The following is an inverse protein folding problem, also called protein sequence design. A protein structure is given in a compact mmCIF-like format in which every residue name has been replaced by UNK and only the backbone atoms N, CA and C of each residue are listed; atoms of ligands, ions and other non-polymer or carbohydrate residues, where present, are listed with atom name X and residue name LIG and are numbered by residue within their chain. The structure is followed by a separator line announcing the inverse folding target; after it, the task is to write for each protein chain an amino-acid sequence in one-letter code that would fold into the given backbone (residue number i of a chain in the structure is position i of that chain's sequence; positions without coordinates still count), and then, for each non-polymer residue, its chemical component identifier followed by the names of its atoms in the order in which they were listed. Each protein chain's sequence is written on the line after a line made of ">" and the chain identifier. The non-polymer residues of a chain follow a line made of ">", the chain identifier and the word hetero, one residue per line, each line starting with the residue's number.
data_IF_422613790424
#
_entry.id   IF_422613790424
#
_cell.length_a   1.000
_cell.length_b   1.000
_cell.length_c   1.000
_cell.angle_alpha   90.00
_cell.angle_beta   90.00
_cell.angle_gamma   90.00
#
_symmetry.space_group_name_H-M   'P 1'
#
loop_
_entity.id
_entity.type
_entity.pdbx_description
1 polymer ?
#
# COMPACT_ATOMS: atom_id res chain seq x y z
N UNK A 1 -37.71 -28.60 -33.78
CA UNK A 1 -36.54 -28.73 -33.53
C UNK A 1 -36.17 -27.23 -32.27
N UNK A 2 -36.61 -27.15 -30.79
CA UNK A 2 -36.40 -25.92 -30.45
C UNK A 2 -34.83 -26.15 -29.77
N UNK A 3 -34.08 -25.15 -30.79
CA UNK A 3 -32.72 -24.90 -29.49
C UNK A 3 -32.93 -24.56 -28.05
N UNK A 4 -32.25 -25.53 -27.31
CA UNK A 4 -31.53 -25.25 -25.66
C UNK A 4 -31.65 -23.84 -25.49
N UNK A 5 -32.20 -23.07 -24.55
CA UNK A 5 -31.41 -21.62 -24.36
C UNK A 5 -29.58 -22.10 -23.43
N UNK A 6 -29.04 -21.20 -24.27
CA UNK A 6 -27.61 -21.07 -23.90
C UNK A 6 -27.24 -20.84 -21.95
N UNK A 7 -26.88 -21.59 -21.66
CA UNK A 7 -26.76 -22.57 -20.52
C UNK A 7 -25.94 -20.81 -19.45
N UNK A 8 -26.65 -20.58 -18.50
CA UNK A 8 -26.19 -19.40 -17.46
C UNK A 8 -24.94 -18.84 -17.64
N UNK A 9 -24.15 -19.94 -17.58
CA UNK A 9 -22.92 -20.53 -17.05
C UNK A 9 -21.88 -19.31 -18.27
N UNK A 10 -22.22 -19.69 -19.26
CA UNK A 10 -21.46 -18.72 -20.92
C UNK A 10 -22.23 -18.28 -20.57
N UNK A 11 -23.15 -17.26 -20.52
CA UNK A 11 -23.47 -15.86 -20.99
C UNK A 11 -22.48 -15.02 -19.55
N UNK A 12 -22.45 -15.86 -18.92
CA UNK A 12 -21.37 -14.98 -17.39
C UNK A 12 -20.45 -14.85 -17.93
N UNK A 13 -19.51 -15.89 -18.52
CA UNK A 13 -18.24 -15.87 -18.98
C UNK A 13 -17.85 -15.02 -20.70
N UNK A 14 -19.13 -14.91 -21.34
CA UNK A 14 -18.92 -14.08 -22.46
C UNK A 14 -19.28 -12.82 -21.73
N UNK A 15 -19.92 -12.51 -20.78
CA UNK A 15 -20.12 -11.24 -20.08
C UNK A 15 -18.66 -10.48 -19.61
N UNK A 16 -17.79 -11.82 -19.03
CA UNK A 16 -16.62 -11.68 -18.34
C UNK A 16 -15.57 -11.03 -19.56
N UNK A 17 -15.57 -11.83 -21.16
CA UNK A 17 -14.87 -11.25 -22.16
C UNK A 17 -15.43 -9.70 -22.61
N UNK A 18 -16.35 -9.38 -22.33
CA UNK A 18 -16.59 -8.13 -23.09
C UNK A 18 -16.70 -6.78 -21.92
N UNK A 19 -16.84 -7.23 -20.35
CA UNK A 19 -16.28 -6.28 -19.55
C UNK A 19 -14.85 -5.84 -19.68
N UNK A 20 -14.23 -6.84 -20.42
CA UNK A 20 -12.67 -6.77 -20.14
C UNK A 20 -12.39 -6.07 -21.69
N UNK A 21 -13.47 -6.05 -22.23
CA UNK A 21 -13.29 -4.72 -23.38
C UNK A 21 -12.90 -3.28 -23.08
N UNK A 22 -14.04 -3.20 -22.39
CA UNK A 22 -14.29 -1.82 -21.46
C UNK A 22 -13.12 -1.23 -20.89
N UNK A 23 -12.57 -1.82 -20.44
CA UNK A 23 -11.17 -1.49 -19.55
C UNK A 23 -10.18 -0.99 -20.40
N UNK A 24 -9.85 -1.67 -21.96
CA UNK A 24 -9.13 -1.54 -22.66
C UNK A 24 -8.59 0.05 -23.24
N UNK A 25 -9.67 1.34 -21.98
CA UNK A 25 -9.16 2.15 -22.32
C UNK A 25 -8.13 3.06 -21.69
N UNK A 26 -7.95 2.38 -20.41
CA UNK A 26 -6.39 2.82 -19.53
C UNK A 26 -5.53 1.80 -19.20
N UNK A 27 -5.47 0.65 -19.61
CA UNK A 27 -4.53 0.02 -19.84
C UNK A 27 -3.62 0.27 -21.18
N UNK A 28 -2.37 0.14 -20.96
CA UNK A 28 -1.18 0.08 -22.75
C UNK A 28 -1.69 -1.24 -23.62
N UNK A 29 -1.76 -1.43 -24.12
CA UNK A 29 -2.52 -2.70 -24.58
C UNK A 29 -1.14 -3.96 -24.60
N UNK A 30 0.03 -3.76 -24.41
CA UNK A 30 1.61 -3.96 -24.22
C UNK A 30 1.48 -4.77 -23.24
N UNK A 31 1.11 -4.16 -21.90
CA UNK A 31 1.04 -4.72 -20.88
C UNK A 31 -0.08 -6.56 -20.44
N UNK A 32 -1.29 -5.59 -21.52
CA UNK A 32 -2.10 -6.96 -21.54
C UNK A 32 -2.35 -7.99 -22.46
N UNK A 33 -1.12 -7.80 -23.49
CA UNK A 33 -0.70 -8.65 -24.20
C UNK A 33 0.17 -9.56 -23.34
N UNK A 34 1.90 -8.82 -22.93
CA UNK A 34 1.69 -9.39 -21.60
C UNK A 34 1.74 -10.53 -20.56
N UNK A 35 0.63 -10.15 -20.17
CA UNK A 35 -0.28 -10.47 -19.19
C UNK A 35 -1.06 -11.92 -19.97
N UNK A 36 -1.44 -11.67 -20.92
CA UNK A 36 -2.16 -12.96 -21.55
C UNK A 36 -0.97 -14.25 -22.23
N UNK A 37 0.18 -13.53 -22.25
CA UNK A 37 1.29 -14.44 -23.15
C UNK A 37 1.51 -15.38 -20.88
N UNK A 38 1.98 -14.63 -20.60
CA UNK A 38 2.28 -15.11 -19.08
C UNK A 38 1.42 -15.98 -18.77
N UNK A 39 0.04 -15.82 -18.45
CA UNK A 39 -1.49 -16.36 -18.38
C UNK A 39 -1.11 -17.80 -19.53
N UNK A 40 -0.86 -17.89 -20.44
CA UNK A 40 -0.67 -19.62 -21.32
C UNK A 40 0.72 -20.16 -20.58
N UNK A 41 1.33 -19.14 -20.44
CA UNK A 41 3.03 -20.52 -19.74
C UNK A 41 3.02 -20.72 -18.45
N UNK A 42 2.60 -19.91 -17.29
CA UNK A 42 2.77 -20.08 -16.09
C UNK A 42 2.33 -21.27 -15.91
N UNK A 43 3.18 -22.11 -14.58
CA UNK A 43 2.67 -23.66 -14.43
C UNK A 43 2.11 -23.18 -12.93
N UNK A 44 1.21 -24.07 -12.61
CA UNK A 44 0.14 -24.10 -11.35
C UNK A 44 1.08 -23.53 -10.39
N UNK A 45 1.97 -24.29 -9.89
CA UNK A 45 3.27 -24.47 -8.72
C UNK A 45 3.53 -22.73 -9.02
N UNK A 46 3.71 -22.16 -10.25
CA UNK A 46 5.10 -21.17 -10.39
C UNK A 46 3.55 -19.57 -9.58
N UNK A 47 2.50 -19.69 -10.41
CA UNK A 47 1.15 -19.49 -9.66
C UNK A 47 1.08 -19.52 -8.44
N UNK A 48 1.40 -20.43 -7.61
CA UNK A 48 0.77 -20.56 -6.31
C UNK A 48 2.05 -20.25 -5.33
N UNK A 49 3.69 -20.52 -5.87
CA UNK A 49 4.59 -19.47 -5.32
C UNK A 49 4.48 -17.92 -5.50
N UNK A 50 4.10 -17.52 -6.33
CA UNK A 50 3.73 -16.19 -6.71
C UNK A 50 2.79 -15.59 -5.74
N UNK A 51 1.58 -15.99 -5.62
CA UNK A 51 0.78 -15.72 -4.15
C UNK A 51 0.89 -16.04 -2.87
N UNK A 52 1.96 -16.98 -2.65
CA UNK A 52 2.32 -17.03 -1.08
C UNK A 52 3.36 -16.05 -1.08
N UNK A 53 4.30 -15.75 -2.49
CA UNK A 53 5.79 -15.28 -2.24
C UNK A 53 4.94 -13.43 -2.47
N UNK A 54 4.31 -13.21 -2.62
CA UNK A 54 3.58 -11.75 -2.81
C UNK A 54 3.43 -11.31 -1.31
N UNK A 55 2.78 -11.63 -0.32
CA UNK A 55 2.52 -11.17 0.85
C UNK A 55 3.82 -11.52 1.86
N UNK A 56 4.73 -12.47 1.66
CA UNK A 56 5.57 -12.85 2.42
C UNK A 56 6.64 -11.51 3.02
N UNK A 57 6.84 -10.82 1.83
CA UNK A 57 7.85 -9.70 2.44
C UNK A 57 7.24 -8.64 3.41
N UNK A 58 5.94 -8.44 3.30
CA UNK A 58 5.00 -7.67 4.36
C UNK A 58 4.97 -8.66 5.90
N UNK A 59 4.64 -9.69 5.70
CA UNK A 59 4.82 -10.69 7.11
C UNK A 59 5.95 -10.20 7.86
N UNK A 60 7.11 -10.64 6.61
CA UNK A 60 8.17 -10.53 7.52
C UNK A 60 8.41 -9.06 8.50
N UNK A 61 8.18 -8.50 7.28
CA UNK A 61 8.29 -6.77 8.06
C UNK A 61 7.49 -6.47 9.28
N UNK A 62 6.08 -7.18 9.39
CA UNK A 62 5.51 -7.15 10.45
C UNK A 62 5.91 -8.39 11.51
N UNK A 63 6.46 -9.25 11.28
CA UNK A 63 6.98 -10.04 12.17
C UNK A 63 8.00 -9.63 13.02
N UNK A 64 8.61 -8.97 12.24
CA UNK A 64 10.50 -7.72 12.82
C UNK A 64 9.71 -6.91 13.60
N UNK A 65 8.75 -6.50 13.31
CA UNK A 65 8.19 -5.44 14.17
C UNK A 65 7.75 -5.42 15.31
N UNK A 66 7.14 -6.64 14.98
CA UNK A 66 5.79 -7.64 16.56
C UNK A 66 6.72 -8.11 17.69
N UNK A 67 8.21 -8.51 17.34
CA UNK A 67 8.65 -9.73 18.28
C UNK A 67 10.13 -8.68 18.80
N UNK A 68 9.91 -7.43 18.79
CA UNK A 68 10.49 -6.62 19.51
C UNK A 68 9.60 -6.37 21.08
N UNK A 69 10.38 -6.62 22.32
CA UNK A 69 9.62 -6.65 23.61
C UNK A 69 9.40 -4.74 23.82
N UNK A 70 7.94 -4.51 24.08
CA UNK A 70 7.86 -3.37 24.47
C UNK A 70 8.14 -3.13 26.06
N UNK A 71 8.51 -1.94 26.32
CA UNK A 71 8.47 -1.33 28.12
C UNK A 71 7.16 -1.26 28.62
N UNK A 72 6.72 -0.86 29.87
CA UNK A 72 5.97 -0.90 30.40
C UNK A 72 5.22 0.80 29.74
N UNK A 73 4.51 0.76 29.33
CA UNK A 73 3.58 2.13 28.88
C UNK A 73 3.85 3.54 30.48
N UNK A 74 3.50 3.14 31.41
CA UNK A 74 3.88 3.50 32.43
C UNK A 74 5.23 4.72 32.43
N UNK A 75 6.40 4.03 32.04
CA UNK A 75 7.80 4.75 31.72
C UNK A 75 7.94 5.88 30.53
N UNK A 76 6.92 5.62 30.20
CA UNK A 76 6.62 7.18 29.01
C UNK A 76 6.90 7.12 27.95
N UNK A 77 7.37 8.02 26.98
CA UNK A 77 7.30 8.08 25.51
C UNK A 77 9.04 7.73 25.32
N UNK A 78 9.82 7.80 25.98
CA UNK A 78 11.53 7.91 26.25
C UNK A 78 12.09 6.77 26.46
N UNK A 79 11.31 5.61 27.49
CA UNK A 79 11.38 4.37 27.10
C UNK A 79 11.08 3.40 26.47
N UNK A 80 10.51 3.71 25.72
CA UNK A 80 9.67 3.06 24.55
C UNK A 80 10.34 3.17 23.15
N UNK A 81 11.59 3.81 22.88
CA UNK A 81 12.24 3.95 21.75
C UNK A 81 11.97 2.96 20.80
N UNK A 82 11.78 1.30 21.56
CA UNK A 82 11.54 0.55 20.45
C UNK A 82 9.94 0.44 19.85
N UNK A 83 9.00 1.20 20.42
CA UNK A 83 8.02 1.42 19.65
C UNK A 83 8.17 2.60 18.69
N UNK A 84 8.84 3.65 19.05
CA UNK A 84 8.86 4.42 17.63
C UNK A 84 9.81 3.82 17.43
N UNK A 85 10.92 3.26 16.94
CA UNK A 85 11.00 2.50 16.09
C UNK A 85 10.09 1.51 14.89
N UNK A 86 9.94 0.90 15.47
CA UNK A 86 8.51 0.18 15.19
C UNK A 86 7.47 0.91 14.33
N UNK A 87 6.43 2.20 15.16
CA UNK A 87 5.56 2.96 14.39
C UNK A 87 6.76 3.84 13.53
N UNK A 88 7.37 3.98 13.58
CA UNK A 88 8.10 4.84 12.53
C UNK A 88 8.33 3.84 11.11
N UNK A 89 8.48 2.54 11.24
CA UNK A 89 9.00 1.64 9.64
C UNK A 89 7.70 1.32 9.68
N UNK A 90 6.67 1.57 10.13
CA UNK A 90 5.57 0.86 9.79
C UNK A 90 4.94 2.06 8.92
N UNK A 91 4.84 3.22 9.09
CA UNK A 91 4.17 4.48 8.75
C UNK A 91 4.95 4.74 7.94
N UNK A 92 6.46 4.24 7.66
CA UNK A 92 7.18 4.97 6.53
C UNK A 92 7.12 3.45 5.26
N UNK A 93 6.79 2.06 5.60
CA UNK A 93 6.16 1.22 4.23
C UNK A 93 4.83 1.54 4.04
N UNK A 94 3.99 2.06 5.39
CA UNK A 94 2.46 2.31 4.47
C UNK A 94 2.34 3.28 3.26
N UNK A 95 3.34 4.77 4.05
CA UNK A 95 3.28 5.78 2.92
C UNK A 95 4.14 5.55 1.89
N UNK A 96 5.54 4.37 1.74
CA UNK A 96 5.97 4.20 0.34
C UNK A 96 5.07 3.87 -0.54
N UNK A 97 3.85 2.50 0.18
CA UNK A 97 3.21 1.89 -0.73
C UNK A 97 2.03 2.51 -1.45
N UNK A 98 1.47 3.53 -0.40
CA UNK A 98 0.22 4.84 -0.83
C UNK A 98 0.75 5.28 -2.29
N UNK A 99 2.00 6.41 -1.98
CA UNK A 99 2.35 6.77 -3.04
C UNK A 99 3.31 5.95 -4.09
N UNK A 100 3.71 5.10 -4.39
CA UNK A 100 3.67 3.91 -5.22
C UNK A 100 2.53 3.83 -6.05
N UNK A 101 1.61 3.23 -5.68
CA UNK A 101 0.13 3.33 -5.49
C UNK A 101 -0.67 4.00 -6.62
N UNK A 102 -0.80 5.58 -5.70
CA UNK A 102 -1.33 6.20 -6.42
C UNK A 102 -0.47 7.00 -7.47
N UNK A 103 1.41 6.93 -8.06
CA UNK A 103 2.13 7.39 -8.90
C UNK A 103 1.67 6.49 -9.94
N UNK A 104 1.24 5.03 -9.64
CA UNK A 104 0.20 4.21 -11.08
C UNK A 104 -0.69 4.31 -11.73
N UNK A 105 -1.79 4.77 -10.81
CA UNK A 105 -3.17 5.37 -10.47
C UNK A 105 -3.28 6.27 -11.81
N UNK A 106 -2.04 7.50 -11.15
CA UNK A 106 -2.04 8.88 -11.54
C UNK A 106 -1.08 8.67 -12.81
N UNK A 107 -1.25 8.48 -14.10
CA UNK A 107 0.13 8.19 -14.78
C UNK A 107 0.54 9.73 -15.49
N UNK A 108 -0.36 10.65 -15.43
CA UNK A 108 -0.10 12.29 -15.37
C UNK A 108 0.41 12.80 -15.01
N UNK A 109 0.85 12.05 -13.62
CA UNK A 109 2.20 13.02 -12.61
C UNK A 109 3.08 12.16 -13.12
N UNK A 110 4.46 12.86 -13.49
CA UNK A 110 5.53 13.13 -13.39
C UNK A 110 6.51 12.49 -12.26
N UNK A 111 6.63 11.58 -11.57
CA UNK A 111 6.78 10.95 -10.56
C UNK A 111 7.88 10.19 -10.37
N UNK A 112 8.61 10.04 -10.46
CA UNK A 112 10.32 9.60 -10.21
C UNK A 112 10.12 8.97 -9.15
N UNK A 113 10.61 7.56 -8.91
CA UNK A 113 11.34 6.62 -8.22
C UNK A 113 11.69 7.88 -7.29
N UNK A 114 12.45 7.74 -7.39
CA UNK A 114 13.62 8.87 -6.58
C UNK A 114 12.78 10.13 -5.42
N UNK A 115 11.72 10.57 -6.11
CA UNK A 115 10.62 11.70 -5.66
C UNK A 115 9.97 10.83 -4.72
N UNK A 116 9.05 9.92 -5.62
CA UNK A 116 8.73 8.51 -4.12
C UNK A 116 9.20 8.71 -2.87
N UNK A 117 10.42 7.94 -2.81
CA UNK A 117 11.11 7.72 -1.87
C UNK A 117 11.48 8.96 -0.91
N UNK A 118 11.79 9.87 -1.62
CA UNK A 118 11.69 11.81 -0.68
C UNK A 118 10.36 11.75 0.22
N UNK A 119 9.18 11.65 -0.53
CA UNK A 119 7.95 12.23 0.11
C UNK A 119 7.65 11.23 0.84
N UNK A 120 8.09 10.02 0.37
CA UNK A 120 7.21 8.96 1.70
C UNK A 120 8.38 9.24 2.93
N UNK A 121 9.74 9.39 3.14
CA UNK A 121 10.84 9.67 4.01
C UNK A 121 10.21 11.24 4.84
N UNK A 122 10.19 12.37 3.96
CA UNK A 122 9.50 13.12 4.74
C UNK A 122 8.25 13.51 5.38
N UNK A 123 7.06 12.80 4.74
CA UNK A 123 5.52 12.40 5.37
C UNK A 123 5.93 12.04 6.78
N UNK A 124 6.50 10.64 6.71
CA UNK A 124 6.86 9.66 7.76
C UNK A 124 7.91 10.54 8.72
N UNK A 125 8.94 11.16 8.55
CA UNK A 125 9.26 11.84 9.72
C UNK A 125 8.57 12.85 10.11
N UNK A 126 8.06 13.58 9.61
CA UNK A 126 6.91 14.53 10.04
C UNK A 126 5.47 13.87 10.62
N UNK A 127 5.18 12.98 10.07
CA UNK A 127 3.91 12.11 10.85
C UNK A 127 4.70 11.77 12.42
N UNK A 128 5.42 11.24 12.58
CA UNK A 128 6.20 10.28 13.70
C UNK A 128 7.06 11.94 14.62
N UNK A 129 7.31 12.98 13.99
CA UNK A 129 7.72 13.88 15.17
C UNK A 129 6.75 14.45 15.49
N UNK A 130 5.34 14.60 14.89
CA UNK A 130 4.10 14.93 15.21
C UNK A 130 3.54 14.10 16.65
N UNK A 131 3.04 12.75 16.14
CA UNK A 131 2.99 11.82 17.00
C UNK A 131 3.83 11.54 18.33
N UNK A 132 5.44 12.29 18.37
CA UNK A 132 6.03 12.07 19.71
C UNK A 132 5.69 13.16 20.11
N UNK A 133 5.75 14.11 19.23
CA UNK A 133 5.49 15.76 20.45
C UNK A 133 4.35 15.73 21.15
N UNK A 134 2.95 14.84 20.13
CA UNK A 134 1.63 14.83 21.15
C UNK A 134 2.08 14.11 22.27
N UNK A 135 2.82 12.88 22.07
CA UNK A 135 2.84 12.20 23.28
C UNK A 135 3.63 12.64 24.34
N UNK A 136 4.18 13.69 24.39
CA UNK A 136 4.94 14.60 25.24
C UNK A 136 4.05 15.79 26.06
N UNK A 137 3.01 15.94 25.16
CA UNK A 137 2.08 17.04 25.71
C UNK A 137 0.79 16.54 26.80
N UNK A 138 0.22 15.14 25.95
CA UNK A 138 -1.21 14.75 26.99
C UNK A 138 -0.32 13.13 27.34
N UNK A 139 0.99 13.04 27.47
CA UNK A 139 1.06 11.85 27.87
C UNK A 139 1.35 10.39 26.93
N UNK A 140 2.03 9.42 27.51
CA UNK A 140 2.26 8.32 26.92
C UNK A 140 1.42 6.80 27.30
N UNK A 141 0.45 6.43 26.33
CA UNK A 141 0.32 6.14 24.84
C UNK A 141 -0.73 7.27 24.80
N UNK A 142 -0.58 7.52 23.43
CA UNK A 142 -1.28 8.90 22.65
C UNK A 142 -2.44 8.13 21.96
N UNK A 143 -3.74 8.49 23.06
CA UNK A 143 -5.16 8.09 22.18
C UNK A 143 -5.22 8.12 20.69
N UNK A 144 -5.59 6.86 20.14
CA UNK A 144 -5.68 7.10 18.63
C UNK A 144 -4.92 7.26 17.87
N UNK A 145 -3.36 7.19 18.19
CA UNK A 145 -2.32 7.68 17.24
C UNK A 145 -2.53 7.69 16.29
N UNK A 146 -3.24 6.31 15.51
CA UNK A 146 -3.31 6.68 14.18
C UNK A 146 -4.38 7.81 12.71
N UNK A 147 -5.50 7.69 14.22
CA UNK A 147 -6.55 8.53 13.98
C UNK A 147 -5.72 10.32 14.25
N UNK A 148 -4.94 10.63 15.16
CA UNK A 148 -4.37 11.33 15.80
C UNK A 148 -3.04 12.18 14.60
N UNK A 149 -2.82 10.80 14.23
CA UNK A 149 -1.43 11.46 12.93
C UNK A 149 -2.06 11.59 11.52
N UNK A 150 -3.43 11.28 11.32
CA UNK A 150 -3.72 11.02 9.87
C UNK A 150 -3.81 12.57 9.62
N UNK A 151 -4.59 13.39 9.96
CA UNK A 151 -4.21 15.05 9.50
C UNK A 151 -3.06 15.14 8.50
N UNK A 152 -2.08 15.04 9.62
CA UNK A 152 -0.93 15.53 9.53
C UNK A 152 0.02 14.76 8.30
N UNK A 153 -0.28 13.65 8.57
CA UNK A 153 -0.21 12.39 7.15
C UNK A 153 -0.54 13.31 6.12
N UNK A 154 -1.92 13.59 6.07
CA UNK A 154 -2.43 13.65 4.60
C UNK A 154 -2.18 15.41 4.18
N UNK A 155 -1.97 16.58 4.87
CA UNK A 155 -1.65 17.34 4.84
C UNK A 155 -0.22 17.56 4.26
N UNK A 156 0.88 16.79 4.88
CA UNK A 156 2.45 16.43 4.57
C UNK A 156 2.17 16.30 3.00
N UNK A 157 1.48 14.75 2.69
CA UNK A 157 0.96 14.22 1.76
C UNK A 157 0.63 14.91 0.45
N UNK A 158 -0.09 15.49 0.58
CA UNK A 158 -0.92 16.64 -0.19
C UNK A 158 0.05 17.57 -0.75
N UNK A 159 0.37 18.23 0.26
CA UNK A 159 1.10 19.46 -0.07
C UNK A 159 2.88 18.80 -0.93
N UNK A 160 3.08 18.28 -1.10
CA UNK A 160 4.02 17.32 -1.13
C UNK A 160 3.93 17.10 -2.86
N UNK A 161 2.68 16.41 -2.88
CA UNK A 161 1.71 15.97 -4.50
C UNK A 161 1.89 17.28 -5.01
N UNK A 162 1.34 18.15 -4.68
CA UNK A 162 0.81 19.61 -5.35
C UNK A 162 2.31 20.57 -5.52
N UNK A 163 3.62 20.59 -4.86
CA UNK A 163 4.48 20.82 -5.13
C UNK A 163 4.90 19.48 -6.65
N UNK A 164 4.77 18.53 -6.82
CA UNK A 164 4.85 17.85 -7.59
C UNK A 164 3.76 17.97 -9.11
N UNK A 165 2.77 18.85 -9.04
CA UNK A 165 2.33 19.61 -9.93
C UNK A 165 3.10 20.44 -10.73
#
# INVERSE_FOLDING_TARGET
>A
MAARPPSSWLVRFARRKSLRVEQSGHYSGQRLIALQNYSKTVTTLELSALILLTPLPCIIAVILADITPLQSPQEGSNANTVFWCRASFIVWLYTLSFVVQFSEMLPVLPMSRRRCFGITVFVSVGCMGYTYSLSLLIGFPVPFMMVMGAPVWMTLLLGSLTVSW
#
